data_IF_095194918755
#
_entry.id   IF_095194918755
#
_cell.length_a   1.000
_cell.length_b   1.000
_cell.length_c   1.000
_cell.angle_alpha   90.00
_cell.angle_beta   90.00
_cell.angle_gamma   90.00
#
_symmetry.space_group_name_H-M   'P 1'
#
loop_
_entity.id
_entity.type
_entity.pdbx_description
1 polymer ?
#
# COMPACT_ATOMS: atom_id res chain seq x y z
N UNK A 1 -19.91 -1.91 -21.15
CA UNK A 1 -20.09 -1.68 -20.01
C UNK A 1 -19.57 -0.57 -19.38
N UNK A 2 -20.93 0.05 -19.12
CA UNK A 2 -21.12 1.73 -18.83
C UNK A 2 -20.91 1.25 -16.91
N UNK A 3 -19.44 1.69 -16.38
CA UNK A 3 -19.21 1.20 -15.15
C UNK A 3 -19.66 3.20 -14.64
N UNK A 4 -20.14 3.78 -13.38
CA UNK A 4 -20.30 4.53 -12.82
C UNK A 4 -19.22 5.16 -12.15
N UNK A 5 -18.81 6.16 -12.99
CA UNK A 5 -17.65 6.93 -12.45
C UNK A 5 -17.76 7.73 -10.94
N UNK A 6 -16.68 6.74 -10.08
CA UNK A 6 -16.70 7.43 -8.90
C UNK A 6 -15.55 8.04 -8.74
N UNK A 7 -15.84 9.01 -8.11
CA UNK A 7 -15.17 10.52 -7.94
C UNK A 7 -14.47 9.79 -6.58
N UNK A 8 -12.99 9.90 -6.31
CA UNK A 8 -12.40 9.14 -5.04
C UNK A 8 -11.56 10.38 -4.51
N UNK A 9 -11.52 10.68 -3.43
CA UNK A 9 -10.55 11.67 -3.06
C UNK A 9 -9.17 11.26 -2.54
N UNK A 10 -8.31 12.19 -2.97
CA UNK A 10 -7.20 11.44 -2.84
C UNK A 10 -6.24 12.59 -1.94
N UNK A 11 -5.70 12.22 -0.65
CA UNK A 11 -4.95 13.53 -0.05
C UNK A 11 -3.34 12.86 -0.31
N UNK A 12 -2.45 14.00 -0.72
CA UNK A 12 -0.69 12.99 -0.49
C UNK A 12 -0.29 13.91 0.97
N UNK A 13 0.18 13.03 1.84
CA UNK A 13 0.65 14.11 2.68
C UNK A 13 2.56 13.72 2.34
N UNK A 14 2.79 15.29 2.84
CA UNK A 14 4.36 15.31 2.23
C UNK A 14 5.56 15.42 3.35
N UNK A 15 6.93 15.25 3.03
CA UNK A 15 7.95 15.31 4.17
C UNK A 15 9.02 16.26 3.36
N UNK A 16 9.55 17.29 4.30
CA UNK A 16 10.23 17.84 3.83
C UNK A 16 11.34 17.17 4.03
N UNK A 17 12.71 17.00 3.09
CA UNK A 17 14.11 16.66 3.38
C UNK A 17 14.96 17.35 2.41
N UNK A 18 15.69 17.73 3.34
CA UNK A 18 17.30 19.22 2.29
C UNK A 18 16.11 19.59 1.69
N UNK A 19 15.02 20.51 1.64
CA UNK A 19 14.60 21.22 0.45
C UNK A 19 13.82 20.51 -0.32
N UNK A 20 13.71 18.73 -0.32
CA UNK A 20 12.87 18.49 -1.01
C UNK A 20 11.42 17.38 -0.65
N UNK A 21 10.19 18.16 -0.96
CA UNK A 21 9.06 17.43 -0.65
C UNK A 21 8.47 16.24 -1.30
N UNK A 22 8.61 15.21 -0.26
CA UNK A 22 8.50 14.02 -0.89
C UNK A 22 7.36 13.48 -0.49
N UNK A 23 6.65 12.82 -1.22
CA UNK A 23 4.95 12.03 -0.53
C UNK A 23 5.45 10.79 0.47
N UNK A 24 5.08 10.72 1.60
CA UNK A 24 5.42 9.72 2.33
C UNK A 24 4.01 8.83 2.52
N UNK A 25 2.65 9.43 2.94
CA UNK A 25 1.33 8.50 2.80
C UNK A 25 0.69 9.32 1.56
N UNK A 26 -0.17 8.43 1.39
CA UNK A 26 -1.65 8.49 0.72
C UNK A 26 -2.78 7.93 1.27
N UNK A 27 -3.76 9.12 1.37
CA UNK A 27 -5.06 9.44 2.22
C UNK A 27 -5.86 8.72 0.92
N UNK A 28 -6.54 7.72 0.74
CA UNK A 28 -8.22 7.42 0.24
C UNK A 28 -9.45 7.82 0.80
N UNK A 29 -10.17 8.34 0.39
CA UNK A 29 -11.56 8.53 1.18
C UNK A 29 -11.07 8.27 2.99
N UNK A 30 -9.96 9.62 3.46
CA UNK A 30 -10.25 9.47 4.50
C UNK A 30 -9.56 8.15 5.38
N UNK A 31 -9.15 6.86 4.36
CA UNK A 31 -7.94 6.19 5.11
C UNK A 31 -6.26 6.13 4.44
N UNK A 32 -5.75 6.47 5.67
CA UNK A 32 -4.35 6.47 5.26
C UNK A 32 -3.77 5.21 4.78
N UNK A 33 -2.67 5.00 3.90
CA UNK A 33 -2.33 4.26 3.58
C UNK A 33 -1.12 3.37 4.32
N UNK A 34 -0.75 4.37 4.78
CA UNK A 34 0.38 4.15 5.62
C UNK A 34 -0.35 3.47 7.35
N UNK A 35 -1.28 4.34 7.46
CA UNK A 35 -1.78 4.02 9.09
C UNK A 35 -2.82 2.59 9.00
N UNK A 36 -3.33 2.05 8.04
CA UNK A 36 -3.94 1.11 7.80
C UNK A 36 -2.79 0.04 6.92
N UNK A 37 -1.68 -0.55 6.74
CA UNK A 37 -0.30 -0.99 6.44
C UNK A 37 0.40 -1.40 7.99
N UNK A 38 0.77 -0.34 8.70
CA UNK A 38 1.03 -0.34 10.32
C UNK A 38 0.25 -1.18 10.95
N UNK A 39 -0.87 -0.86 11.03
CA UNK A 39 -2.57 -1.34 12.09
C UNK A 39 -2.04 -3.48 11.48
N UNK A 40 -2.02 -3.60 10.16
CA UNK A 40 -1.95 -4.89 9.60
C UNK A 40 -0.48 -5.51 9.84
N UNK A 41 0.58 -5.09 9.80
CA UNK A 41 1.57 -5.51 9.62
C UNK A 41 1.92 -5.78 11.32
N UNK A 42 1.27 -4.65 12.00
CA UNK A 42 1.40 -5.19 14.04
C UNK A 42 0.43 -6.35 14.41
N UNK A 43 -0.18 -6.24 13.72
CA UNK A 43 -1.32 -8.24 13.77
C UNK A 43 -0.46 -9.21 13.56
N UNK A 44 0.23 -8.89 12.01
CA UNK A 44 1.10 -10.09 12.07
C UNK A 44 2.02 -10.56 12.63
N UNK A 45 2.97 -9.05 13.29
CA UNK A 45 3.59 -9.37 14.09
C UNK A 45 3.51 -9.80 15.46
N UNK A 46 2.58 -9.36 15.60
CA UNK A 46 2.18 -10.01 17.06
C UNK A 46 1.66 -11.48 17.06
N UNK A 47 1.35 -11.98 16.18
CA UNK A 47 1.22 -13.04 15.35
C UNK A 47 1.74 -14.15 15.32
N UNK A 48 2.45 -13.88 14.47
CA UNK A 48 3.48 -14.62 13.38
C UNK A 48 4.82 -14.52 13.45
N UNK A 49 5.31 -13.26 14.27
CA UNK A 49 7.04 -12.71 14.17
C UNK A 49 7.12 -12.27 13.29
N UNK A 50 8.50 -10.76 13.05
CA UNK A 50 8.39 -10.42 12.41
C UNK A 50 9.32 -11.27 10.77
N UNK A 51 9.61 -12.40 11.16
CA UNK A 51 10.25 -13.46 10.22
C UNK A 51 8.46 -13.95 9.65
N UNK A 52 7.75 -13.98 9.75
CA UNK A 52 6.59 -14.68 9.41
C UNK A 52 5.95 -13.47 8.33
N UNK A 53 6.15 -12.11 8.78
CA UNK A 53 5.37 -10.46 8.42
C UNK A 53 6.04 -10.70 6.42
N UNK A 54 7.58 -10.86 6.77
CA UNK A 54 8.20 -10.82 5.66
C UNK A 54 8.16 -11.70 4.63
N UNK A 55 7.94 -13.38 4.99
CA UNK A 55 7.20 -13.97 4.15
C UNK A 55 6.00 -14.05 3.60
N UNK A 56 5.22 -13.10 4.03
CA UNK A 56 3.85 -12.82 3.62
C UNK A 56 4.39 -11.89 2.54
N UNK A 57 5.04 -10.99 2.98
CA UNK A 57 4.96 -9.54 2.14
C UNK A 57 5.53 -10.24 0.57
N UNK A 58 6.84 -11.10 0.97
CA UNK A 58 7.17 -11.73 -0.37
C UNK A 58 6.00 -12.98 -1.09
N UNK A 59 5.33 -13.41 -0.46
CA UNK A 59 4.03 -13.99 -1.09
C UNK A 59 3.67 -13.01 -1.99
N UNK A 60 3.04 -12.02 -1.22
CA UNK A 60 2.10 -11.08 -2.07
C UNK A 60 2.57 -10.22 -3.26
N UNK A 61 4.37 -9.94 -2.81
CA UNK A 61 4.97 -9.48 -3.91
C UNK A 61 4.45 -10.23 -5.42
N UNK A 62 5.04 -11.42 -4.92
CA UNK A 62 5.01 -12.76 -6.07
C UNK A 62 3.70 -12.66 -6.68
N UNK A 63 2.68 -12.44 -6.24
CA UNK A 63 1.11 -12.26 -7.05
C UNK A 63 1.05 -11.12 -7.91
N UNK A 64 1.44 -9.80 -7.08
CA UNK A 64 1.23 -8.41 -7.52
C UNK A 64 2.12 -8.88 -8.70
N UNK A 65 3.21 -8.80 -8.77
CA UNK A 65 3.84 -9.32 -10.12
C UNK A 65 3.88 -10.18 -11.47
N UNK A 66 2.70 -11.06 -10.16
CA UNK A 66 1.94 -11.98 -11.81
C UNK A 66 0.86 -11.45 -12.44
N UNK A 67 0.22 -10.48 -12.13
CA UNK A 67 -0.33 -9.41 -12.60
C UNK A 67 -0.01 -8.63 -13.70
N UNK A 68 1.16 -8.07 -13.03
CA UNK A 68 1.99 -7.26 -14.45
C UNK A 68 2.09 -8.09 -15.51
N UNK A 69 2.79 -9.22 -15.71
CA UNK A 69 3.16 -9.96 -16.00
C UNK A 69 2.03 -10.77 -17.29
N UNK A 70 0.96 -10.97 -16.87
CA UNK A 70 -0.41 -11.39 -17.49
C UNK A 70 -1.12 -9.97 -18.89
N UNK A 71 -0.59 -8.93 -18.26
CA UNK A 71 -1.85 -7.33 -18.68
C UNK A 71 -0.49 -6.95 -19.78
N UNK A 72 0.68 -8.10 -19.77
CA UNK A 72 1.84 -7.61 -21.53
C UNK A 72 1.37 -8.60 -22.60
N UNK A 73 0.92 -8.34 -23.78
CA UNK A 73 1.07 -8.51 -25.12
C UNK A 73 1.89 -9.40 -25.12
#
# INVERSE_FOLDING_TARGET
LTGTKMDTLLDFRLANRLGNWLVYDVVIDGASLVGNYHAQFTSIIRDLTYAGLVKRMKEKTLVAKAFEVTAAP
#
